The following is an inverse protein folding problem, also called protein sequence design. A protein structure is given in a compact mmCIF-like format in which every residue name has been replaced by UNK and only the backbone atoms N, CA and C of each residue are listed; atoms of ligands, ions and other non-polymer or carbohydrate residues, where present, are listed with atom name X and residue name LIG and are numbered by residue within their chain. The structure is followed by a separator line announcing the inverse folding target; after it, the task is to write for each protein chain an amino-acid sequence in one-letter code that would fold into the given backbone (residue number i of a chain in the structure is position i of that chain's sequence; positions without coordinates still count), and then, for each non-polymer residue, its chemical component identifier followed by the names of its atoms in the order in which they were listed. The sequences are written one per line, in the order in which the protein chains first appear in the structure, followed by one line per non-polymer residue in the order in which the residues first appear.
data_IF_739096060965
#
_entry.id   IF_739096060965
#
_cell.length_a   1.000
_cell.length_b   1.000
_cell.length_c   1.000
_cell.angle_alpha   90.00
_cell.angle_beta   90.00
_cell.angle_gamma   90.00
#
_symmetry.space_group_name_H-M   'P 1'
#
loop_
_entity.id
_entity.type
_entity.pdbx_description
1 polymer ?
#
# COMPACT_ATOMS: atom_id res chain seq x y z
N UNK A 1 -4.15 -11.37 -2.28
CA UNK A 1 -4.09 -10.99 -1.19
C UNK A 1 -5.08 -9.57 -0.65
N UNK A 2 -5.04 -8.89 -1.08
CA UNK A 2 -5.84 -7.74 -1.21
C UNK A 2 -7.55 -8.12 -1.30
N UNK A 3 -8.15 -9.17 -1.49
CA UNK A 3 -9.37 -9.40 -1.94
C UNK A 3 -9.52 -10.18 -0.01
N UNK A 4 -8.41 -10.33 0.47
CA UNK A 4 -8.68 -10.37 1.95
C UNK A 4 -8.95 -9.07 3.17
N UNK A 5 -8.47 -8.29 2.34
CA UNK A 5 -8.44 -6.65 3.32
C UNK A 5 -10.13 -6.16 2.87
N UNK A 6 -10.77 -6.00 4.13
CA UNK A 6 -11.87 -5.47 4.21
C UNK A 6 -12.11 -3.60 3.86
N UNK A 7 -13.16 -3.21 3.54
CA UNK A 7 -13.27 -1.38 3.93
C UNK A 7 -12.45 -1.25 2.73
N UNK A 8 -12.39 -1.40 1.85
CA UNK A 8 -11.70 -0.95 0.35
C UNK A 8 -12.81 0.01 0.10
N UNK A 9 -13.11 1.72 -0.09
CA UNK A 9 -13.71 2.18 -0.73
C UNK A 9 -13.61 3.81 -1.04
N UNK A 10 -14.29 4.19 -1.88
CA UNK A 10 -13.85 5.91 -2.25
C UNK A 10 -12.45 6.28 -3.01
N UNK A 11 -12.01 7.07 -2.90
CA UNK A 11 -10.83 7.69 -3.81
C UNK A 11 -9.57 6.23 -3.47
N UNK A 12 -8.86 5.70 -4.12
CA UNK A 12 -8.10 4.68 -3.45
C UNK A 12 -6.66 5.26 -3.76
N UNK A 13 -5.99 5.35 -2.99
CA UNK A 13 -4.50 5.53 -3.44
C UNK A 13 -3.70 4.10 -3.41
N UNK A 14 -3.07 3.22 -4.55
CA UNK A 14 -2.44 2.64 -4.81
C UNK A 14 -0.66 2.81 -4.56
N UNK A 15 -0.04 3.19 -3.64
CA UNK A 15 1.10 3.71 -3.40
C UNK A 15 2.28 2.48 -3.31
N UNK A 16 2.89 2.76 -4.34
CA UNK A 16 4.21 1.97 -4.98
C UNK A 16 3.24 0.81 -5.76
N UNK A 17 2.73 1.32 -6.86
CA UNK A 17 1.68 0.03 -7.68
C UNK A 17 2.47 -0.35 -8.46
N UNK A 18 3.69 -0.59 -8.53
CA UNK A 18 4.36 -1.06 -9.60
C UNK A 18 3.89 -1.06 -10.91
N UNK A 19 3.75 -2.27 -11.43
CA UNK A 19 3.03 -2.56 -13.09
C UNK A 19 1.25 -2.27 -12.48
N UNK A 20 0.94 -1.93 -11.91
CA UNK A 20 -1.06 -1.89 -11.74
C UNK A 20 -1.74 -2.50 -11.35
N UNK A 21 -1.28 -4.31 -11.05
CA UNK A 21 -2.11 -5.05 -10.53
C UNK A 21 -2.89 -4.88 -9.95
N UNK A 22 -2.85 -4.46 -8.76
CA UNK A 22 -3.61 -4.06 -7.52
C UNK A 22 -4.63 -2.98 -8.17
N UNK A 23 -4.17 -1.47 -8.72
CA UNK A 23 -4.80 -0.65 -8.92
C UNK A 23 -5.65 -1.00 -10.21
N UNK A 24 -5.40 -1.72 -10.86
CA UNK A 24 -6.61 -2.33 -12.21
C UNK A 24 -7.39 -3.53 -11.50
N UNK A 25 -6.76 -4.33 -10.62
CA UNK A 25 -8.20 -4.83 -9.77
C UNK A 25 -9.05 -4.10 -9.25
N UNK A 26 -8.67 -3.38 -8.56
CA UNK A 26 -9.86 -2.44 -7.50
C UNK A 26 -10.42 -1.58 -8.79
N UNK A 27 -9.81 -1.18 -9.67
CA UNK A 27 -10.65 -0.32 -10.60
C UNK A 27 -11.80 -1.06 -11.17
N UNK A 28 -11.74 -2.55 -11.55
CA UNK A 28 -12.38 -3.31 -11.94
C UNK A 28 -14.01 -3.33 -11.37
N UNK A 29 -13.65 -3.21 -9.52
CA UNK A 29 -14.66 -2.62 -8.90
C UNK A 29 -15.44 -1.79 -8.57
N UNK A 30 -15.29 -1.10 -9.40
CA UNK A 30 -16.36 0.29 -9.39
C UNK A 30 -15.48 1.40 -9.10
N UNK A 31 -14.14 0.94 -7.82
CA UNK A 31 -13.45 2.20 -7.38
C UNK A 31 -12.49 3.33 -8.55
N UNK A 32 -12.60 4.48 -7.71
CA UNK A 32 -11.79 5.57 -8.10
C UNK A 32 -10.16 5.64 -8.14
N UNK A 33 -9.38 4.74 -8.71
CA UNK A 33 -7.72 4.17 -8.25
C UNK A 33 -7.01 5.11 -8.94
N UNK A 34 -6.14 5.79 -8.14
CA UNK A 34 -4.80 6.41 -8.39
C UNK A 34 -3.89 5.50 -7.93
N UNK A 35 -2.79 5.04 -8.76
CA UNK A 35 -1.65 4.65 -8.62
C UNK A 35 -0.62 5.50 -8.67
N UNK A 36 0.28 5.27 -7.46
CA UNK A 36 1.80 5.97 -7.97
C UNK A 36 2.84 5.30 -7.50
N UNK A 37 3.85 5.55 -8.68
CA UNK A 37 5.26 4.90 -8.64
C UNK A 37 6.52 5.45 -9.03
N UNK A 38 7.67 5.63 -8.11
CA UNK A 38 8.56 6.03 -8.25
C UNK A 38 9.21 5.70 -10.20
N UNK A 39 9.34 4.37 -10.05
CA UNK A 39 9.46 3.60 -11.30
C UNK A 39 9.15 4.63 -12.87
N UNK A 40 9.06 4.95 -13.57
CA UNK A 40 9.10 5.27 -14.84
C UNK A 40 8.54 3.95 -15.84
N UNK A 41 9.19 3.20 -15.71
CA UNK A 41 8.90 2.05 -16.67
C UNK A 41 7.62 1.32 -16.23
N UNK A 42 8.07 1.04 -14.57
CA UNK A 42 6.27 0.39 -14.42
C UNK A 42 5.26 1.03 -14.29
N UNK A 43 5.49 2.13 -14.34
CA UNK A 43 3.89 3.48 -14.85
C UNK A 43 3.73 3.31 -16.05
N UNK A 44 4.82 3.10 -16.89
CA UNK A 44 4.58 2.86 -18.52
C UNK A 44 3.66 1.71 -18.35
N UNK A 45 4.43 0.51 -17.77
CA UNK A 45 3.73 -1.19 -18.00
C UNK A 45 2.26 -1.05 -17.06
N UNK A 46 2.50 -0.28 -16.63
CA UNK A 46 0.82 -0.26 -15.63
C UNK A 46 -0.69 0.64 -16.60
N UNK A 47 0.19 1.39 -17.22
CA UNK A 47 -0.68 2.21 -18.17
C UNK A 47 -1.65 1.28 -19.22
N UNK A 48 0.04 0.48 -19.96
CA UNK A 48 -0.75 -0.26 -21.01
C UNK A 48 -1.80 -1.38 -20.32
N UNK A 49 -1.55 -2.19 -19.65
CA UNK A 49 -1.90 -3.07 -18.61
C UNK A 49 -3.78 -2.45 -18.98
N UNK A 50 -3.44 -1.19 -18.07
CA UNK A 50 -5.00 -0.75 -17.60
C UNK A 50 -5.82 -0.45 -19.04
N UNK A 51 -5.27 -0.08 -19.96
CA UNK A 51 -5.87 0.49 -21.14
C UNK A 51 -6.18 -1.15 -22.48
N UNK A 52 -5.06 -1.85 -22.02
CA UNK A 52 -5.22 -3.05 -22.62
C UNK A 52 -6.59 -4.04 -22.02
N UNK A 53 -6.51 -3.89 -20.48
CA UNK A 53 -7.84 -4.22 -19.87
C UNK A 53 -9.63 -4.11 -19.88
N UNK A 54 -9.28 -2.39 -20.56
CA UNK A 54 -10.62 -1.87 -20.38
C UNK A 54 -10.60 -0.96 -19.41
N UNK A 55 -9.83 -0.55 -18.42
CA UNK A 55 -10.08 -0.19 -17.11
C UNK A 55 -9.62 1.22 -17.27
N UNK A 56 -10.30 2.09 -16.72
CA UNK A 56 -9.62 3.57 -15.93
C UNK A 56 -8.93 3.99 -15.23
N UNK A 57 -7.74 4.20 -14.93
CA UNK A 57 -7.23 4.20 -13.57
C UNK A 57 -5.75 5.25 -13.68
N UNK A 58 -5.36 6.32 -13.16
CA UNK A 58 -4.58 7.35 -13.18
C UNK A 58 -3.18 6.76 -12.63
N UNK A 59 -2.74 6.66 -13.36
CA UNK A 59 -1.00 6.63 -12.83
C UNK A 59 0.20 7.67 -13.20
N UNK A 60 0.45 8.01 -11.91
CA UNK A 60 1.81 8.96 -11.96
C UNK A 60 3.23 8.57 -11.50
N UNK A 61 4.04 8.96 -11.62
CA UNK A 61 5.53 8.91 -11.48
C UNK A 61 5.55 9.89 -10.44
N UNK A 62 5.74 9.39 -8.87
CA UNK A 62 6.15 10.15 -7.58
C UNK A 62 6.72 9.23 -6.76
N UNK A 63 7.51 9.72 -5.60
CA UNK A 63 7.72 9.81 -4.45
C UNK A 63 6.82 9.49 -3.30
N UNK A 64 6.63 8.49 -2.80
CA UNK A 64 5.23 8.19 -1.46
C UNK A 64 5.37 8.82 -0.80
N UNK A 65 7.04 9.60 -0.18
CA UNK A 65 7.42 10.22 0.59
C UNK A 65 7.36 11.84 0.65
N UNK A 66 6.78 12.12 -0.53
CA UNK A 66 6.66 13.46 -0.90
C UNK A 66 5.30 13.54 -1.93
N UNK A 67 4.05 12.98 -1.86
CA UNK A 67 2.59 12.60 -2.27
C UNK A 67 1.97 14.26 -3.16
N UNK A 68 2.04 14.54 -4.20
CA UNK A 68 1.74 16.17 -4.46
C UNK A 68 0.00 16.18 -4.26
N UNK A 69 -0.85 15.68 -3.08
CA UNK A 69 -1.97 15.30 -3.70
C UNK A 69 -2.43 16.57 -2.25
N UNK A 70 -3.71 16.97 -2.58
CA UNK A 70 -4.32 17.98 -0.77
C UNK A 70 -4.64 17.34 0.23
N UNK A 71 -4.47 17.47 0.86
CA UNK A 71 -5.23 16.73 2.73
C UNK A 71 -6.33 16.40 2.02
N UNK A 72 -6.31 14.81 3.08
CA UNK A 72 -7.73 13.95 2.93
C UNK A 72 -8.03 13.97 1.31
N UNK A 73 -7.56 14.00 0.08
CA UNK A 73 -7.56 13.09 -0.89
C UNK A 73 -8.21 12.08 -0.72
N UNK A 74 -7.47 11.50 -0.08
CA UNK A 74 -7.87 9.55 -0.01
C UNK A 74 -8.77 9.13 1.12
N UNK A 75 -9.60 8.50 0.86
CA UNK A 75 -10.43 7.10 1.15
C UNK A 75 -9.65 5.98 1.79
N UNK A 76 -9.28 5.64 1.44
CA UNK A 76 -8.02 4.33 1.31
C UNK A 76 -7.01 4.79 0.82
N UNK A 77 -5.89 4.13 1.45
CA UNK A 77 -4.56 4.09 0.72
C UNK A 77 -4.01 2.33 0.95
N UNK A 78 -3.65 1.41 -0.44
CA UNK A 78 -3.20 0.16 -0.32
C UNK A 78 -1.33 0.33 -0.42
N UNK A 79 -0.76 -0.37 -0.07
CA UNK A 79 0.85 -0.26 0.19
C UNK A 79 0.89 -2.35 0.23
N UNK A 80 1.36 -2.41 -0.80
CA UNK A 80 1.60 -3.90 -0.73
C UNK A 80 2.89 -4.21 -1.60
N UNK A 81 4.14 -4.26 -0.49
CA UNK A 81 5.44 -4.25 -0.49
C UNK A 81 5.51 -3.23 -0.67
N UNK A 82 5.50 -2.34 -0.19
CA UNK A 82 6.10 -0.53 -0.79
C UNK A 82 7.27 -0.38 1.18
N UNK A 83 6.27 -0.86 2.50
CA UNK A 83 6.45 -0.18 3.38
C UNK A 83 8.23 -1.02 3.82
N UNK A 84 8.31 -2.19 3.41
CA UNK A 84 9.35 -3.09 3.58
C UNK A 84 10.56 -2.66 3.10
N UNK A 85 10.19 -1.59 2.08
CA UNK A 85 11.73 -1.32 1.43
C UNK A 85 12.46 0.16 1.62
N UNK A 86 12.09 0.56 2.73
CA UNK A 86 12.27 1.44 3.29
C UNK A 86 13.16 1.84 4.21
N UNK A 87 14.13 2.76 4.60
CA UNK A 87 14.54 2.48 6.09
C UNK A 87 14.10 3.11 7.08
N UNK A 88 14.03 3.55 8.26
CA UNK A 88 13.65 3.97 9.23
C UNK A 88 12.93 5.30 8.66
N UNK A 89 14.21 6.46 8.30
CA UNK A 89 13.76 7.88 8.34
C UNK A 89 12.85 7.55 7.50
N UNK A 90 13.15 6.98 6.02
CA UNK A 90 12.07 6.61 4.85
C UNK A 90 10.55 6.33 5.26
N UNK A 91 10.83 5.05 6.12
CA UNK A 91 9.20 4.75 7.00
C UNK A 91 8.31 6.24 7.55
N UNK A 92 9.41 6.57 8.47
CA UNK A 92 8.73 7.71 9.23
C UNK A 92 8.29 8.92 8.26
N UNK A 93 9.04 9.82 7.38
CA UNK A 93 8.39 10.16 6.62
C UNK A 93 7.46 9.93 5.06
N UNK A 94 7.20 8.53 4.77
CA UNK A 94 6.11 7.82 4.37
C UNK A 94 4.84 7.93 4.97
N UNK A 95 4.85 7.61 6.46
CA UNK A 95 3.56 7.85 7.19
C UNK A 95 3.07 9.11 7.50
N UNK A 96 4.02 10.40 7.67
CA UNK A 96 3.70 11.52 7.79
C UNK A 96 3.12 11.66 6.44
N UNK A 97 3.61 11.48 5.39
CA UNK A 97 2.89 11.54 4.13
C UNK A 97 1.37 11.01 3.91
N UNK A 98 1.03 9.86 4.22
CA UNK A 98 0.04 8.77 4.33
C UNK A 98 -1.09 9.61 5.26
N UNK A 99 -0.54 10.16 6.51
CA UNK A 99 -1.44 10.99 7.27
C UNK A 99 -1.72 12.70 7.15
N UNK A 100 -1.02 13.12 6.05
CA UNK A 100 -1.17 14.55 5.77
C UNK A 100 -2.61 14.06 4.26
N UNK A 101 -2.59 12.76 3.64
CA UNK A 101 -3.21 12.56 2.34
C UNK A 101 -4.56 11.47 2.40
N UNK A 102 -4.62 10.94 3.64
CA UNK A 102 -5.51 10.19 3.87
C UNK A 102 -6.68 11.03 5.06
N UNK A 103 -7.92 10.99 4.24
CA UNK A 103 -8.72 11.81 5.07
C UNK A 103 -9.39 11.33 6.59
N UNK A 104 -9.56 12.15 7.61
CA UNK A 104 -9.77 11.68 8.93
C UNK A 104 -10.57 10.66 8.54
N UNK A 105 -10.81 9.44 9.62
CA UNK A 105 -11.62 8.04 9.36
C UNK A 105 -10.79 6.71 8.26
N UNK A 106 -10.61 8.09 7.12
CA UNK A 106 -10.10 6.98 6.14
C UNK A 106 -9.21 5.79 6.34
N UNK A 107 -8.42 4.96 5.54
CA UNK A 107 -7.65 3.71 6.06
C UNK A 107 -6.60 3.40 5.15
N UNK A 108 -5.68 3.14 5.93
CA UNK A 108 -4.26 2.43 5.01
C UNK A 108 -4.07 0.76 5.57
N UNK A 109 -3.96 -0.09 4.56
CA UNK A 109 -3.49 -1.23 4.00
C UNK A 109 -2.66 -1.24 3.92
N UNK A 110 -1.66 -1.81 4.82
CA UNK A 110 -0.31 -2.16 4.56
C UNK A 110 0.25 -3.69 4.77
N UNK A 111 0.69 -4.63 3.49
CA UNK A 111 1.06 -5.79 3.35
C UNK A 111 2.27 -5.43 3.08
N UNK A 112 2.67 -6.68 4.41
CA UNK A 112 4.59 -6.42 4.26
C UNK A 112 5.09 -7.84 4.62
N UNK A 113 6.26 -8.47 4.03
CA UNK A 113 6.73 -9.85 4.87
C UNK A 113 7.01 -9.82 6.12
N UNK A 114 6.25 -10.51 6.89
CA UNK A 114 6.38 -10.92 7.97
C UNK A 114 8.23 -11.45 8.57
N UNK A 115 8.19 -11.34 9.89
CA UNK A 115 9.53 -11.65 10.84
C UNK A 115 9.14 -13.33 10.98
N UNK A 116 8.15 -13.77 10.67
CA UNK A 116 7.96 -14.83 10.40
C UNK A 116 8.26 -16.08 9.18
N UNK A 117 8.63 -15.28 8.36
CA UNK A 117 9.32 -15.55 6.48
C UNK A 117 10.55 -16.03 6.81
N UNK A 118 10.91 -17.38 6.72
CA UNK A 118 12.16 -17.92 6.79
C UNK A 118 12.51 -17.48 5.62
N UNK A 119 14.07 -17.84 5.97
CA UNK A 119 15.53 -17.12 4.41
C UNK A 119 15.55 -16.16 5.05
N UNK A 120 16.45 -15.60 3.92
CA UNK A 120 17.33 -14.41 3.71
C UNK A 120 16.83 -13.59 2.34
N UNK A 121 16.14 -14.80 1.68
CA UNK A 121 16.08 -14.21 0.26
C UNK A 121 14.56 -13.04 0.45
N UNK A 122 14.73 -11.88 -0.63
CA UNK A 122 13.38 -11.22 -0.84
C UNK A 122 13.58 -10.09 0.52
N UNK A 123 12.47 -9.07 0.32
CA UNK A 123 12.28 -7.57 1.05
C UNK A 123 12.71 -7.83 2.54
N UNK A 124 13.11 -6.98 3.30
CA UNK A 124 13.35 -6.92 4.54
C UNK A 124 12.16 -7.44 5.49
N UNK A 125 12.44 -7.95 6.81
CA UNK A 125 11.41 -8.45 7.51
C UNK A 125 10.92 -7.24 8.35
N UNK A 126 9.73 -7.54 8.66
CA UNK A 126 8.45 -6.38 9.16
C UNK A 126 8.15 -7.03 10.24
N UNK A 127 8.32 -6.74 12.05
CA UNK A 127 7.93 -7.08 13.11
C UNK A 127 6.01 -6.43 12.73
N UNK A 128 5.10 -6.98 14.07
CA UNK A 128 3.97 -6.13 14.34
C UNK A 128 4.55 -5.00 14.93
N UNK A 129 5.12 -4.91 15.78
CA UNK A 129 6.14 -4.42 16.26
C UNK A 129 6.46 -2.70 16.10
N UNK A 130 6.91 -2.88 14.82
CA UNK A 130 7.57 -2.09 14.27
C UNK A 130 6.17 -1.37 13.35
N UNK A 131 5.14 -2.05 12.58
CA UNK A 131 3.75 -1.59 12.20
C UNK A 131 3.13 -0.41 12.82
N UNK A 132 2.93 -1.01 14.40
CA UNK A 132 2.30 -0.51 15.49
C UNK A 132 3.10 0.77 15.76
N UNK A 133 4.38 0.60 15.88
CA UNK A 133 4.85 1.95 16.30
C UNK A 133 5.73 2.91 15.57
N UNK A 134 5.54 2.81 14.19
CA UNK A 134 5.57 3.30 12.56
C UNK A 134 3.98 4.63 12.69
N UNK A 135 2.92 3.37 13.33
CA UNK A 135 1.46 4.17 13.00
C UNK A 135 0.92 4.62 14.29
N UNK A 136 1.58 5.08 14.95
CA UNK A 136 1.64 5.20 16.69
C UNK A 136 0.61 6.64 16.95
N UNK A 137 1.05 7.84 15.94
CA UNK A 137 0.61 8.77 16.35
C UNK A 137 -0.54 9.51 14.71
N UNK A 138 -2.07 9.56 15.45
CA UNK A 138 -2.86 10.22 14.94
C UNK A 138 -3.31 9.36 13.73
N UNK A 139 -3.43 7.70 14.60
CA UNK A 139 -3.69 6.71 14.01
C UNK A 139 -4.52 5.83 14.54
N UNK A 140 -5.62 5.25 14.99
CA UNK A 140 -6.22 4.13 15.54
C UNK A 140 -5.30 2.46 16.16
N UNK A 141 -5.28 1.83 16.73
CA UNK A 141 -4.84 0.47 17.28
C UNK A 141 -5.48 -0.13 15.78
N UNK A 142 -4.05 -0.29 15.45
CA UNK A 142 -4.34 -1.50 14.06
C UNK A 142 -4.58 -2.63 14.33
N UNK A 143 -5.25 -3.23 13.56
CA UNK A 143 -5.91 -4.70 13.08
C UNK A 143 -4.62 -5.36 12.30
N UNK A 144 -4.30 -5.91 12.73
CA UNK A 144 -3.05 -6.78 12.05
C UNK A 144 -3.01 -8.33 12.15
N UNK A 145 -3.05 -9.07 10.85
CA UNK A 145 -3.71 -10.01 10.42
C UNK A 145 -2.20 -11.24 9.86
N UNK A 146 -2.09 -12.30 10.73
CA UNK A 146 -1.10 -13.10 9.23
C UNK A 146 -1.91 -13.45 7.78
N UNK A 147 -1.16 -13.52 6.81
CA UNK A 147 -1.60 -13.52 5.45
C UNK A 147 -0.45 -13.89 4.67
N UNK A 148 -0.84 -14.14 3.56
CA UNK A 148 0.47 -14.86 2.43
C UNK A 148 0.51 -13.50 1.83
N UNK A 149 1.82 -13.36 1.30
CA UNK A 149 1.74 -12.45 -0.29
C UNK A 149 2.66 -13.30 -1.31
N UNK A 150 2.07 -12.82 -2.47
CA UNK A 150 1.77 -13.77 -3.28
C UNK A 150 2.92 -12.89 -3.93
N UNK A 151 4.32 -14.20 -4.16
CA UNK A 151 5.49 -13.93 -4.83
C UNK A 151 6.58 -14.84 -6.07
N UNK A 152 7.12 -14.50 -6.65
CA UNK A 152 7.58 -15.49 -7.89
C UNK A 152 8.71 -16.11 -7.12
N UNK A 153 9.36 -15.49 -6.19
CA UNK A 153 9.94 -16.73 -5.00
C UNK A 153 9.81 -17.56 -4.61
N UNK A 154 8.73 -17.59 -3.96
CA UNK A 154 8.03 -18.29 -3.07
C UNK A 154 6.71 -18.99 -3.71
N UNK A 155 7.11 -20.33 -4.43
CA UNK A 155 5.24 -21.24 -5.05
C UNK A 155 4.32 -21.15 -3.80
N UNK A 156 4.75 -20.76 -2.62
CA UNK A 156 3.75 -21.11 -1.51
C UNK A 156 3.23 -19.67 -1.22
N UNK A 157 3.89 -18.72 -1.93
CA UNK A 157 4.22 -17.46 -1.29
C UNK A 157 4.87 -16.93 0.09
N UNK A 158 5.00 -15.66 0.61
CA UNK A 158 5.68 -15.90 2.12
C UNK A 158 4.79 -15.47 2.81
N UNK A 159 4.85 -15.81 3.73
CA UNK A 159 4.58 -15.01 5.21
C UNK A 159 4.48 -13.56 5.59
N UNK A 160 3.23 -13.36 5.27
CA UNK A 160 2.83 -11.87 5.58
C UNK A 160 2.08 -11.11 6.68
N UNK A 161 2.23 -10.07 7.34
CA UNK A 161 1.41 -9.36 7.77
C UNK A 161 0.63 -8.57 6.70
N UNK A 162 -0.70 -8.51 7.19
CA UNK A 162 -1.59 -7.86 6.54
C UNK A 162 -2.41 -6.80 7.42
N UNK A 163 -1.94 -5.47 7.86
CA UNK A 163 -2.08 -4.30 9.21
C UNK A 163 -3.17 -3.45 7.97
N UNK A 164 -4.40 -2.96 9.18
CA UNK A 164 -5.08 -1.86 8.42
C UNK A 164 -5.13 -0.94 9.69
N UNK A 165 -4.97 0.20 9.55
CA UNK A 165 -4.82 1.42 9.92
C UNK A 165 -5.86 2.37 9.95
N UNK A 166 -6.89 2.47 10.73
CA UNK A 166 -7.59 3.96 10.54
C UNK A 166 -7.37 5.40 11.09
N UNK A 167 -7.06 6.31 10.27
CA UNK A 167 -6.95 7.72 10.35
C UNK A 167 -7.78 8.15 11.80
N UNK A 168 -7.40 8.57 12.62
CA UNK A 168 -7.78 9.43 13.99
C UNK A 168 -8.88 10.86 13.35
N UNK A 169 -9.94 11.02 13.88
CA UNK A 169 -10.80 11.96 13.79
C UNK A 169 -10.65 13.06 14.51
N UNK A 170 -10.04 13.00 14.92
CA UNK A 170 -9.28 14.05 16.21
C UNK A 170 -8.17 14.69 16.21
#
# INVERSE_FOLDING_TARGET
TLATVGGIGGVVLDAGCGTGENAIYLAKTGLTVIGVDVALRAVQIARCKAAARGQTVEFAVCDVRSLPFPGGAFDTVIDSGLFHVFDQAGKARYEKCLRTVVRPGGLVHVIVWSEEQPGQEGPARVTQAELKSSFASGWEDPFIKAGVYETAIHEQGARAWVATFRKSTR
#
